data_IF_705777505328
#
_entry.id   IF_705777505328
#
_cell.length_a   1.000
_cell.length_b   1.000
_cell.length_c   1.000
_cell.angle_alpha   90.00
_cell.angle_beta   90.00
_cell.angle_gamma   90.00
#
_symmetry.space_group_name_H-M   'P 1'
#
loop_
_entity.id
_entity.type
_entity.pdbx_description
1 polymer ?
#
# COMPACT_ATOMS: atom_id res chain seq x y z
N UNK A 1 11.29 -12.29 -8.47
CA UNK A 1 11.18 -11.90 -7.30
C UNK A 1 10.02 -13.05 -6.97
N UNK A 2 10.15 -14.28 -6.49
CA UNK A 2 9.79 -15.40 -6.44
C UNK A 2 9.34 -14.36 -4.48
N UNK A 3 8.16 -13.86 -4.25
CA UNK A 3 8.07 -13.61 -3.16
C UNK A 3 7.84 -14.61 -2.25
N UNK A 4 8.80 -15.46 -1.63
CA UNK A 4 8.58 -15.93 -0.55
C UNK A 4 7.67 -15.77 0.37
N UNK A 5 6.33 -16.47 0.22
CA UNK A 5 5.82 -16.29 1.56
C UNK A 5 6.17 -17.06 2.08
N UNK A 6 6.95 -16.63 3.48
CA UNK A 6 7.28 -17.17 4.19
C UNK A 6 5.78 -17.80 5.15
N UNK A 7 5.31 -18.87 5.68
CA UNK A 7 4.46 -18.94 6.51
C UNK A 7 4.93 -18.25 8.11
N UNK A 8 5.19 -16.90 8.04
CA UNK A 8 5.18 -16.52 9.42
C UNK A 8 4.33 -15.96 10.43
N UNK A 9 2.67 -16.36 9.81
CA UNK A 9 2.18 -16.15 10.67
C UNK A 9 1.93 -17.19 11.90
N UNK A 10 2.94 -18.24 12.16
CA UNK A 10 2.81 -18.74 13.88
C UNK A 10 4.21 -18.29 13.82
N UNK A 11 4.87 -17.78 13.50
CA UNK A 11 6.23 -16.81 14.15
C UNK A 11 5.70 -15.82 14.82
N UNK A 12 4.50 -14.77 14.38
CA UNK A 12 3.78 -13.58 14.96
C UNK A 12 3.36 -13.58 16.40
N UNK A 13 2.42 -15.40 16.82
CA UNK A 13 2.49 -15.11 18.52
C UNK A 13 3.53 -15.77 18.66
N UNK A 14 4.69 -16.04 18.95
CA UNK A 14 5.82 -16.18 19.64
C UNK A 14 6.45 -14.84 19.48
N UNK A 15 6.35 -14.18 18.56
CA UNK A 15 6.72 -12.41 18.92
C UNK A 15 5.89 -11.59 19.37
N UNK A 16 4.63 -11.35 19.58
CA UNK A 16 4.02 -10.54 20.56
C UNK A 16 4.79 -10.50 21.47
N UNK A 17 4.79 -11.68 22.66
CA UNK A 17 5.40 -10.91 24.25
C UNK A 17 6.80 -10.47 23.78
N UNK A 18 7.84 -10.56 22.94
CA UNK A 18 8.91 -9.42 22.90
C UNK A 18 8.63 -7.98 21.80
N UNK A 19 7.45 -8.45 21.50
CA UNK A 19 7.14 -6.54 21.13
C UNK A 19 6.75 -5.78 21.90
N UNK A 20 5.53 -6.69 22.28
CA UNK A 20 5.35 -5.86 23.54
C UNK A 20 6.67 -5.61 25.16
N UNK A 21 7.26 -6.17 25.47
CA UNK A 21 8.58 -5.55 25.64
C UNK A 21 9.41 -4.88 24.90
N UNK A 22 10.14 -4.48 23.94
CA UNK A 22 10.29 -4.40 23.19
C UNK A 22 9.51 -2.87 22.59
N UNK A 23 8.39 -2.63 23.17
CA UNK A 23 7.49 -0.99 22.98
C UNK A 23 7.45 -0.43 24.37
N UNK A 24 7.63 -1.23 25.74
CA UNK A 24 8.25 -0.76 27.11
C UNK A 24 9.58 -0.51 27.59
N UNK A 25 10.44 -0.81 26.22
CA UNK A 25 11.94 0.12 26.40
C UNK A 25 11.88 1.32 25.85
N UNK A 26 10.95 1.83 25.20
CA UNK A 26 10.86 3.56 24.84
C UNK A 26 11.38 4.20 26.43
N UNK A 27 12.13 5.13 26.30
CA UNK A 27 12.09 6.55 27.14
C UNK A 27 11.91 7.65 26.50
N UNK A 28 12.03 8.70 27.34
CA UNK A 28 11.95 10.12 27.20
C UNK A 28 12.27 10.66 25.33
N UNK A 29 13.75 9.91 25.30
CA UNK A 29 13.99 10.56 24.06
C UNK A 29 14.02 9.59 22.71
N UNK A 30 13.33 8.09 23.42
CA UNK A 30 13.00 7.11 22.05
C UNK A 30 11.72 6.65 22.27
N UNK A 31 10.80 6.90 21.17
CA UNK A 31 9.73 5.80 21.78
C UNK A 31 9.36 4.81 19.95
N UNK A 32 9.42 3.32 20.92
CA UNK A 32 8.93 2.20 20.00
C UNK A 32 7.67 2.32 19.88
N UNK A 33 7.79 2.01 18.84
CA UNK A 33 6.06 1.97 18.45
C UNK A 33 6.08 0.51 17.31
N UNK A 34 5.35 -0.47 17.93
CA UNK A 34 5.18 -1.54 17.16
C UNK A 34 3.78 -1.30 16.33
N UNK A 35 3.29 -1.78 15.32
CA UNK A 35 2.59 -1.52 14.35
C UNK A 35 1.40 -2.73 14.24
N UNK A 36 0.91 -2.99 15.56
CA UNK A 36 0.18 -4.35 15.98
C UNK A 36 -1.08 -4.03 15.31
N UNK A 37 -1.55 -3.34 14.27
CA UNK A 37 -2.83 -3.47 13.32
C UNK A 37 -2.35 -3.75 11.96
N UNK A 38 -0.69 -3.99 11.61
CA UNK A 38 -0.32 -4.63 10.63
C UNK A 38 -0.02 -6.10 11.03
N UNK A 39 0.40 -6.50 12.33
CA UNK A 39 0.67 -7.93 12.54
C UNK A 39 -0.81 -8.86 13.11
N UNK A 40 -1.92 -7.84 13.54
CA UNK A 40 -3.20 -8.52 14.08
C UNK A 40 -3.94 -8.74 12.50
N UNK A 41 -3.96 -7.91 11.57
CA UNK A 41 -4.45 -8.32 10.39
C UNK A 41 -3.89 -9.80 9.53
N UNK A 42 -4.38 -10.72 10.37
CA UNK A 42 -4.52 -11.86 9.61
C UNK A 42 -5.06 -12.30 8.19
N UNK A 43 -5.49 -11.14 7.75
CA UNK A 43 -7.01 -11.19 7.23
C UNK A 43 -6.47 -11.11 5.60
N UNK A 44 -6.94 -12.60 5.05
CA UNK A 44 -6.96 -12.23 3.51
C UNK A 44 -7.83 -10.79 3.27
N UNK A 45 -7.13 -10.22 2.08
CA UNK A 45 -7.47 -8.72 1.39
C UNK A 45 -8.71 -8.71 1.03
N UNK A 46 -9.83 -8.02 1.76
CA UNK A 46 -11.09 -7.99 1.72
C UNK A 46 -11.59 -7.10 0.21
N UNK A 47 -10.69 -6.81 -0.51
CA UNK A 47 -10.92 -5.88 -1.65
C UNK A 47 -10.44 -6.90 -2.38
N UNK A 48 -11.14 -6.37 -3.57
CA UNK A 48 -11.02 -7.31 -5.17
C UNK A 48 -10.51 -6.31 -6.39
N UNK A 49 -10.72 -5.23 -6.01
CA UNK A 49 -10.12 -4.00 -7.18
C UNK A 49 -9.01 -3.29 -6.37
N UNK A 50 -7.63 -2.76 -7.36
CA UNK A 50 -6.55 -2.15 -6.62
C UNK A 50 -6.76 -0.23 -7.15
N UNK A 51 -7.88 0.07 -5.81
CA UNK A 51 -7.87 1.69 -6.11
C UNK A 51 -6.87 2.45 -5.60
N UNK A 52 -5.69 2.39 -5.01
CA UNK A 52 -4.66 2.51 -4.36
C UNK A 52 -3.84 3.80 -4.89
N UNK A 53 -3.51 3.14 -6.26
CA UNK A 53 -2.83 4.01 -6.93
C UNK A 53 -3.89 5.54 -7.63
N UNK A 54 -5.14 5.51 -7.34
CA UNK A 54 -5.39 6.82 -7.89
C UNK A 54 -4.98 8.00 -6.39
N UNK A 55 -4.62 7.48 -5.64
CA UNK A 55 -4.01 8.53 -4.52
C UNK A 55 -2.48 8.25 -3.95
N UNK A 56 -2.14 7.41 -4.54
CA UNK A 56 -0.95 7.03 -4.16
C UNK A 56 0.05 6.12 -5.24
N UNK A 57 0.98 6.98 -6.09
CA UNK A 57 1.74 6.69 -7.58
C UNK A 57 3.19 6.42 -6.61
N UNK A 58 4.07 5.54 -6.84
CA UNK A 58 5.45 5.18 -6.68
C UNK A 58 6.20 5.47 -7.97
N UNK A 59 7.53 6.18 -7.52
CA UNK A 59 8.75 6.54 -8.29
C UNK A 59 9.83 5.73 -8.10
N UNK A 60 10.20 5.32 -9.14
CA UNK A 60 11.71 4.40 -9.02
C UNK A 60 12.96 5.53 -8.71
N UNK A 61 13.91 5.04 -8.37
CA UNK A 61 15.17 5.92 -8.58
C UNK A 61 15.62 6.11 -9.60
N UNK A 62 15.26 5.86 -10.81
CA UNK A 62 15.23 5.81 -12.02
C UNK A 62 14.08 6.94 -12.85
N UNK A 63 13.29 7.35 -12.39
CA UNK A 63 11.87 8.13 -12.57
C UNK A 63 11.21 7.51 -13.42
N UNK A 64 11.09 5.90 -13.21
CA UNK A 64 9.93 5.13 -13.55
C UNK A 64 8.81 5.55 -12.59
N UNK A 65 7.79 5.87 -12.92
CA UNK A 65 6.36 5.57 -12.45
C UNK A 65 5.37 4.34 -12.56
N UNK A 66 4.99 3.64 -11.59
CA UNK A 66 4.36 2.50 -11.48
C UNK A 66 3.35 2.67 -10.49
N UNK A 67 2.13 2.24 -10.28
CA UNK A 67 0.81 1.76 -9.70
C UNK A 67 1.33 1.98 -7.91
N UNK A 68 2.97 0.83 -8.25
CA UNK A 68 3.32 0.12 -6.61
C UNK A 68 4.35 -0.09 -7.16
N UNK A 69 5.53 -0.01 -5.98
CA UNK A 69 6.84 -0.68 -5.96
C UNK A 69 6.74 -2.21 -6.96
N UNK A 70 6.16 -2.96 -6.64
CA UNK A 70 6.15 -4.29 -7.00
C UNK A 70 5.89 -3.94 -8.56
N UNK A 71 5.58 -3.12 -8.97
CA UNK A 71 5.30 -2.66 -10.70
C UNK A 71 6.88 -2.72 -11.26
N UNK A 72 7.79 -1.73 -11.01
CA UNK A 72 8.96 -1.70 -11.28
C UNK A 72 9.78 -3.09 -11.92
N UNK A 73 9.43 -3.76 -11.91
CA UNK A 73 10.22 -4.90 -12.49
C UNK A 73 9.52 -5.11 -14.09
N UNK A 74 10.74 -5.33 -15.16
CA UNK A 74 10.06 -5.45 -16.53
C UNK A 74 9.20 -6.42 -17.17
N UNK A 75 8.91 -7.28 -16.30
CA UNK A 75 7.71 -8.25 -16.16
C UNK A 75 6.46 -7.32 -15.87
N UNK A 76 6.60 -6.32 -15.89
CA UNK A 76 5.15 -5.44 -15.27
C UNK A 76 5.43 -4.04 -16.36
N UNK A 77 5.82 -4.34 -17.56
CA UNK A 77 6.07 -2.81 -18.14
C UNK A 77 4.62 -2.54 -18.94
N UNK A 78 4.00 -3.23 -19.08
CA UNK A 78 2.16 -2.71 -18.92
C UNK A 78 2.09 -1.80 -18.37
N UNK A 79 1.89 -1.99 -17.09
CA UNK A 79 1.41 -1.10 -15.93
C UNK A 79 2.86 -0.06 -15.85
N UNK A 80 3.33 0.08 -16.41
CA UNK A 80 4.25 1.52 -16.54
C UNK A 80 3.72 2.30 -16.92
N UNK A 81 3.63 3.73 -16.63
CA UNK A 81 2.75 4.72 -16.46
C UNK A 81 3.52 6.11 -17.33
N UNK A 82 4.84 5.94 -16.95
CA UNK A 82 5.44 7.02 -17.73
C UNK A 82 7.13 7.02 -16.68
N UNK A 83 8.01 7.80 -17.24
CA UNK A 83 9.16 8.08 -16.21
C UNK A 83 9.07 9.96 -16.11
N UNK A 84 9.39 9.86 -15.00
CA UNK A 84 9.93 11.77 -14.59
C UNK A 84 11.18 11.90 -15.35
N UNK A 85 12.24 11.59 -15.90
CA UNK A 85 13.55 11.72 -16.26
C UNK A 85 12.60 12.31 -17.99
N UNK A 86 12.03 11.73 -18.63
CA UNK A 86 11.67 12.06 -19.62
C UNK A 86 10.31 12.41 -19.99
N UNK A 87 9.50 12.92 -18.87
CA UNK A 87 8.30 13.68 -19.35
C UNK A 87 8.15 14.05 -17.64
N UNK A 88 7.51 15.18 -17.73
CA UNK A 88 6.51 16.29 -16.68
C UNK A 88 5.58 15.37 -16.00
N UNK A 89 5.01 15.05 -15.21
CA UNK A 89 4.13 15.12 -13.98
C UNK A 89 3.20 15.20 -14.95
N UNK A 90 2.40 16.31 -15.00
CA UNK A 90 1.26 17.04 -15.42
C UNK A 90 0.89 16.34 -16.94
N UNK A 91 2.12 15.60 -17.67
CA UNK A 91 2.04 15.07 -19.11
C UNK A 91 1.27 13.55 -18.58
N UNK A 92 1.81 13.25 -18.11
CA UNK A 92 1.91 11.86 -17.66
C UNK A 92 0.59 11.53 -16.94
N UNK A 93 0.49 12.59 -16.00
CA UNK A 93 -1.09 12.21 -15.17
C UNK A 93 -2.71 12.29 -16.04
N UNK A 94 -2.21 13.27 -17.55
CA UNK A 94 -3.07 13.69 -18.38
C UNK A 94 -3.09 12.63 -19.57
N UNK A 95 -2.01 11.36 -20.07
CA UNK A 95 -1.84 10.87 -20.53
C UNK A 95 -3.42 9.41 -20.38
N UNK A 96 -3.53 9.30 -21.87
CA UNK A 96 -4.65 8.14 -22.28
C UNK A 96 -3.80 6.76 -21.51
N UNK A 97 -2.56 6.78 -21.25
CA UNK A 97 -2.37 5.46 -20.98
C UNK A 97 -2.05 5.32 -19.16
N UNK A 98 -1.63 6.88 -18.74
CA UNK A 98 -2.50 6.66 -17.26
C UNK A 98 -3.99 6.09 -16.51
N UNK A 99 -4.76 6.70 -17.18
CA UNK A 99 -6.36 6.76 -17.29
C UNK A 99 -6.46 5.02 -17.70
N UNK A 100 -5.91 4.75 -18.66
CA UNK A 100 -6.23 2.85 -18.92
C UNK A 100 -5.48 1.99 -18.33
N UNK A 101 -4.65 2.53 -17.80
CA UNK A 101 -4.13 1.73 -16.23
C UNK A 101 -5.05 2.24 -14.79
N UNK A 102 -4.99 2.99 -14.74
CA UNK A 102 -6.03 2.96 -13.57
C UNK A 102 -7.47 2.48 -13.83
N UNK A 103 -8.00 2.39 -14.80
CA UNK A 103 -9.59 1.96 -15.44
C UNK A 103 -9.09 0.26 -15.29
N UNK A 104 -7.52 -0.56 -15.53
CA UNK A 104 -7.87 -1.55 -15.83
C UNK A 104 -7.42 -2.03 -14.12
N UNK A 105 -6.71 -1.34 -13.25
CA UNK A 105 -6.40 -1.84 -11.68
C UNK A 105 -8.14 -1.81 -11.23
N UNK A 106 -8.95 -0.81 -11.22
CA UNK A 106 -10.22 -0.73 -10.67
C UNK A 106 -11.12 -1.62 -11.37
N UNK A 107 -10.96 -2.65 -12.38
CA UNK A 107 -11.44 -3.59 -13.08
C UNK A 107 -11.62 -4.89 -12.38
N UNK A 108 -12.93 -5.82 -12.42
CA UNK A 108 -12.70 -7.00 -11.99
C UNK A 108 -12.14 -7.42 -12.83
N UNK A 109 -11.35 -7.25 -13.92
CA UNK A 109 -10.09 -8.26 -14.83
C UNK A 109 -8.95 -8.45 -14.41
N UNK A 110 -8.35 -7.12 -13.13
CA UNK A 110 -7.55 -7.16 -12.19
C UNK A 110 -7.54 -7.86 -11.02
N UNK A 111 -6.58 -8.89 -10.72
CA UNK A 111 -6.79 -9.57 -9.73
C UNK A 111 -6.04 -9.12 -8.77
N UNK A 112 -6.48 -8.28 -8.15
CA UNK A 112 -5.53 -7.50 -6.97
C UNK A 112 -4.87 -8.78 -5.79
N UNK A 113 -5.90 -9.64 -5.31
CA UNK A 113 -5.67 -10.37 -4.41
C UNK A 113 -3.97 -11.22 -4.51
N UNK A 114 -4.12 -11.68 -6.16
CA UNK A 114 -2.82 -12.53 -6.84
C UNK A 114 -1.89 -11.97 -6.69
N UNK A 115 -2.27 -10.29 -7.81
CA UNK A 115 -1.12 -9.80 -7.88
C UNK A 115 -0.45 -8.73 -6.63
N UNK A 116 -1.15 -8.45 -5.79
CA UNK A 116 -0.77 -7.62 -4.75
C UNK A 116 -0.02 -7.65 -3.62
N UNK A 117 -0.83 -9.22 -3.57
CA UNK A 117 -0.22 -10.34 -2.49
C UNK A 117 -0.72 -9.18 -0.57
N UNK A 118 0.07 -8.91 0.28
CA UNK A 118 -0.38 -8.25 1.77
C UNK A 118 0.21 -7.57 1.46
N UNK A 119 0.71 -6.54 0.37
CA UNK A 119 1.30 -4.98 0.35
C UNK A 119 0.01 -4.17 1.64
N UNK A 120 0.93 -3.82 2.58
CA UNK A 120 -0.44 -3.30 3.80
C UNK A 120 -0.74 -1.43 3.23
N UNK A 121 -0.13 -1.12 2.40
CA UNK A 121 -0.36 0.80 2.60
C UNK A 121 -1.27 0.14 1.26
N UNK A 122 -1.18 0.03 0.31
CA UNK A 122 -2.33 -0.46 -0.57
C UNK A 122 -3.40 -1.15 -0.70
N UNK A 123 -3.10 -1.61 0.10
CA UNK A 123 -4.44 -3.05 0.89
C UNK A 123 -5.24 -2.09 1.48
N UNK A 124 -4.67 -1.52 2.46
CA UNK A 124 -5.78 -0.50 3.33
C UNK A 124 -6.25 0.92 2.60
N UNK A 125 -5.67 1.49 1.52
CA UNK A 125 -6.27 2.22 1.08
C UNK A 125 -7.07 1.78 -0.34
N UNK A 126 -6.92 0.70 -0.69
CA UNK A 126 -8.03 -0.33 -1.51
C UNK A 126 -9.02 -0.57 -0.86
N UNK A 127 -9.18 -1.25 0.41
CA UNK A 127 -10.07 -1.84 1.05
C UNK A 127 -11.01 -0.65 1.87
N UNK A 128 -10.35 0.61 2.21
CA UNK A 128 -10.95 1.93 2.59
C UNK A 128 -11.68 2.12 1.52
N UNK A 129 -11.39 2.40 0.25
CA UNK A 129 -11.86 2.47 -0.71
C UNK A 129 -12.83 2.19 -0.61
N UNK A 130 -12.98 0.73 -1.10
CA UNK A 130 -14.13 -0.10 -1.27
C UNK A 130 -15.30 -0.01 -0.78
N UNK A 131 -14.89 0.12 0.76
CA UNK A 131 -16.04 -0.01 2.03
C UNK A 131 -16.54 1.58 1.61
N UNK A 132 -15.97 3.01 1.45
CA UNK A 132 -16.55 3.75 1.30
C UNK A 132 -17.87 3.51 -0.15
N UNK A 133 -17.01 2.84 -0.67
CA UNK A 133 -18.42 3.35 -2.26
C UNK A 133 -19.18 2.51 -2.04
N UNK A 134 -19.13 1.35 -1.55
CA UNK A 134 -20.43 0.56 -0.69
C UNK A 134 -20.73 1.15 0.17
N UNK A 135 -20.61 2.33 0.99
CA UNK A 135 -21.32 3.15 1.59
C UNK A 135 -21.21 2.29 3.21
N UNK A 136 -20.19 1.30 3.47
CA UNK A 136 -20.66 0.65 4.64
C UNK A 136 -19.20 1.01 5.87
N UNK A 137 -18.07 2.32 5.14
CA UNK A 137 -17.30 2.77 5.69
C UNK A 137 -17.44 4.29 5.80
N UNK A 138 -17.23 5.00 7.14
CA UNK A 138 -17.69 6.36 7.18
C UNK A 138 -15.90 6.59 7.21
N UNK A 139 -15.93 7.61 6.72
CA UNK A 139 -14.40 8.09 6.52
C UNK A 139 -14.54 9.42 7.79
N UNK A 140 -13.77 8.84 8.91
CA UNK A 140 -13.85 10.34 9.56
C UNK A 140 -12.75 11.17 9.46
N UNK A 141 -13.01 12.28 9.79
CA UNK A 141 -12.34 13.69 9.62
C UNK A 141 -10.75 13.49 10.46
N UNK A 142 -10.07 13.68 9.47
CA UNK A 142 -8.41 13.63 10.31
C UNK A 142 -8.67 13.96 11.57
N UNK A 143 -8.12 13.62 12.83
CA UNK A 143 -7.84 14.29 13.90
C UNK A 143 -7.43 15.32 14.15
N UNK A 144 -7.87 16.00 15.01
CA UNK A 144 -7.25 17.42 15.83
C UNK A 144 -5.65 17.14 15.90
N UNK A 145 -5.23 16.29 16.82
CA UNK A 145 -3.96 15.78 17.05
C UNK A 145 -3.46 15.61 15.51
N UNK A 146 -2.13 16.11 15.70
CA UNK A 146 -1.04 15.86 14.72
C UNK A 146 -0.79 14.12 14.97
N UNK A 147 -0.73 13.55 13.65
CA UNK A 147 -0.25 11.68 13.59
C UNK A 147 0.81 11.72 14.66
N UNK A 148 1.14 10.64 15.22
CA UNK A 148 2.17 10.01 15.70
C UNK A 148 3.29 10.10 14.88
N UNK A 149 2.69 9.65 14.19
CA UNK A 149 4.29 9.72 12.78
C UNK A 149 3.93 10.68 11.60
N UNK A 150 4.69 11.70 12.02
CA UNK A 150 4.85 13.15 10.86
C UNK A 150 5.05 12.49 9.46
N UNK A 151 6.21 11.95 9.26
CA UNK A 151 7.36 11.42 8.19
C UNK A 151 7.59 10.00 7.82
N UNK A 152 5.99 9.49 8.37
CA UNK A 152 5.65 7.41 7.30
C UNK A 152 4.33 7.87 7.35
N UNK A 153 4.18 7.58 5.60
CA UNK A 153 3.20 7.28 4.90
C UNK A 153 2.99 5.83 4.77
#
# INVERSE_FOLDING_TARGET
YTMYTFDILNLYEEMYDLLDEAEKLGNENTKIIVKWDKIQDKGKPSYKRFYGPQFLLQISGSGLVAPSGMFFNARYSKLHIGNFVDERFKDIFKSDAYWKIMNYLASPSFDAQTMMGTLPIQHYASTALDMHIKGTSRIQPAHDEPPLHVNFL
#
